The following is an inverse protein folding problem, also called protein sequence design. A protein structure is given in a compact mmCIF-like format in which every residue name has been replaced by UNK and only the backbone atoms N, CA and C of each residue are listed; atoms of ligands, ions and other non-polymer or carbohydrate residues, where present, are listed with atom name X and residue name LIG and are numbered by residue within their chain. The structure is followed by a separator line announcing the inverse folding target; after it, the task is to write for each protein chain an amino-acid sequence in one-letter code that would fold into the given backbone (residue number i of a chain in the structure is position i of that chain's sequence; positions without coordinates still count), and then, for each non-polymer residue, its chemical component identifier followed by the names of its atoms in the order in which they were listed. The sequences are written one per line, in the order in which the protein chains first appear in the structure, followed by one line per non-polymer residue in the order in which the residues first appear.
data_IF_105152517915
#
_entry.id   IF_105152517915
#
_cell.length_a   1.000
_cell.length_b   1.000
_cell.length_c   1.000
_cell.angle_alpha   90.00
_cell.angle_beta   90.00
_cell.angle_gamma   90.00
#
_symmetry.space_group_name_H-M   'P 1'
#
loop_
_entity.id
_entity.type
_entity.pdbx_description
1 polymer ?
#
# COMPACT_ATOMS: atom_id res chain seq x y z
N UNK A 1 -29.65 -43.47 -9.05
CA UNK A 1 -28.19 -43.07 -9.26
C UNK A 1 -28.19 -41.58 -8.95
N UNK A 2 -27.12 -40.78 -7.87
CA UNK A 2 -27.36 -39.63 -7.52
C UNK A 2 -25.75 -39.08 -8.79
N UNK A 3 -26.65 -38.40 -9.63
CA UNK A 3 -24.73 -38.16 -10.65
C UNK A 3 -24.26 -37.30 -9.71
N UNK A 4 -23.17 -37.82 -9.33
CA UNK A 4 -21.85 -36.49 -8.39
C UNK A 4 -21.75 -36.19 -9.49
N UNK A 5 -21.90 -34.53 -9.38
CA UNK A 5 -21.22 -33.19 -10.02
C UNK A 5 -19.72 -33.32 -9.38
N UNK A 6 -19.02 -33.46 -10.37
CA UNK A 6 -17.80 -33.04 -10.91
C UNK A 6 -17.85 -31.77 -9.74
N UNK A 7 -17.00 -31.24 -8.88
CA UNK A 7 -16.66 -30.68 -8.24
C UNK A 7 -15.91 -29.03 -9.14
N UNK A 8 -16.55 -28.04 -8.93
CA UNK A 8 -15.92 -27.12 -10.23
C UNK A 8 -14.48 -26.95 -9.49
N UNK A 9 -13.46 -26.47 -10.78
CA UNK A 9 -11.99 -27.03 -10.58
C UNK A 9 -11.77 -24.94 -9.81
N UNK A 10 -10.65 -25.71 -8.28
CA UNK A 10 -10.78 -24.45 -7.76
C UNK A 10 -9.70 -24.05 -8.23
N UNK A 11 -9.54 -22.73 -8.50
CA UNK A 11 -8.74 -21.63 -8.81
C UNK A 11 -7.46 -21.71 -8.58
N UNK A 12 -6.46 -21.95 -9.26
CA UNK A 12 -5.06 -21.61 -8.82
C UNK A 12 -4.50 -20.57 -7.81
N UNK A 13 -3.63 -20.98 -7.23
CA UNK A 13 -3.62 -19.44 -5.84
C UNK A 13 -3.06 -18.50 -6.96
N UNK A 14 -3.98 -17.39 -7.01
CA UNK A 14 -3.18 -15.96 -8.11
C UNK A 14 -4.05 -16.12 -9.26
N UNK A 15 -4.70 -16.46 -9.39
CA UNK A 15 -5.56 -16.15 -10.20
C UNK A 15 -6.48 -14.84 -10.67
N UNK A 16 -6.74 -13.97 -9.59
CA UNK A 16 -7.10 -12.97 -9.37
C UNK A 16 -5.89 -11.75 -9.30
N UNK A 17 -4.21 -12.08 -9.89
CA UNK A 17 -3.34 -11.52 -9.73
C UNK A 17 -3.21 -11.05 -11.69
N UNK A 18 -4.50 -9.94 -11.84
CA UNK A 18 -3.59 -9.36 -13.49
C UNK A 18 -2.99 -9.51 -13.78
N UNK A 19 -2.15 -10.56 -14.68
CA UNK A 19 -0.83 -10.21 -15.04
C UNK A 19 -0.40 -8.96 -16.13
N UNK A 20 -1.76 -8.50 -16.42
CA UNK A 20 -1.53 -7.13 -17.08
C UNK A 20 -1.63 -6.05 -16.31
N UNK A 21 -1.72 -6.14 -14.91
CA UNK A 21 -1.42 -5.22 -13.79
C UNK A 21 0.09 -5.25 -13.05
N UNK A 22 0.75 -6.65 -13.09
CA UNK A 22 2.35 -6.83 -12.80
C UNK A 22 2.76 -6.28 -14.28
N UNK A 23 2.72 -6.20 -15.30
CA UNK A 23 3.84 -6.01 -16.81
C UNK A 23 3.21 -4.57 -16.57
N UNK A 24 2.21 -3.54 -16.44
CA UNK A 24 2.03 -2.40 -16.69
C UNK A 24 2.87 -1.87 -15.25
N UNK A 25 3.05 -2.61 -13.95
CA UNK A 25 3.91 -1.59 -13.47
C UNK A 25 5.54 -2.04 -13.56
N UNK A 26 5.55 -3.33 -13.72
CA UNK A 26 7.19 -3.27 -14.65
C UNK A 26 7.06 -2.63 -15.41
N UNK A 27 6.46 -1.84 -16.53
CA UNK A 27 6.88 -1.39 -17.58
C UNK A 27 7.22 0.06 -16.97
N UNK A 28 5.60 0.92 -15.99
CA UNK A 28 6.03 1.72 -15.68
C UNK A 28 7.40 2.13 -14.71
N UNK A 29 8.05 1.03 -13.77
CA UNK A 29 9.49 0.73 -13.13
C UNK A 29 10.75 0.78 -14.57
N UNK A 30 10.67 0.09 -15.45
CA UNK A 30 11.56 0.12 -16.31
C UNK A 30 11.37 1.50 -16.96
N UNK A 31 10.60 2.73 -17.02
CA UNK A 31 10.24 3.96 -17.74
C UNK A 31 11.07 4.74 -17.31
N UNK A 32 10.55 4.95 -15.46
CA UNK A 32 11.24 5.58 -14.13
C UNK A 32 12.74 5.53 -14.67
N UNK A 33 12.96 3.90 -14.22
CA UNK A 33 14.59 3.57 -14.26
C UNK A 33 14.92 4.24 -15.25
N UNK A 34 15.24 4.15 -16.86
CA UNK A 34 15.77 5.20 -18.04
C UNK A 34 15.52 6.72 -17.87
N UNK A 35 14.59 7.22 -16.99
CA UNK A 35 14.61 8.58 -16.79
C UNK A 35 14.77 9.64 -15.86
N UNK A 36 16.17 8.67 -14.87
CA UNK A 36 16.66 9.19 -13.72
C UNK A 36 18.27 9.54 -14.17
N UNK A 37 18.66 11.16 -14.95
CA UNK A 37 19.63 11.67 -14.74
C UNK A 37 20.11 12.46 -13.98
N UNK A 38 19.09 12.44 -12.83
CA UNK A 38 19.29 13.96 -12.02
C UNK A 38 19.34 13.33 -10.42
N UNK A 39 19.73 14.30 -9.27
CA UNK A 39 19.80 14.35 -8.13
C UNK A 39 18.25 13.69 -7.70
N UNK A 40 17.60 12.61 -6.75
CA UNK A 40 16.85 12.45 -6.57
C UNK A 40 15.44 13.42 -6.33
N UNK A 41 14.30 12.87 -6.84
CA UNK A 41 13.19 14.18 -6.34
C UNK A 41 12.74 14.18 -4.90
N UNK A 42 13.56 12.69 -4.55
CA UNK A 42 12.78 12.00 -3.22
C UNK A 42 13.64 12.71 -1.82
N UNK A 43 14.90 13.37 -2.68
CA UNK A 43 16.57 13.54 -1.49
C UNK A 43 15.99 15.30 -1.22
N UNK A 44 14.92 15.72 -2.02
CA UNK A 44 14.82 17.05 -2.28
C UNK A 44 13.25 17.35 -0.70
N UNK A 45 12.72 16.02 -0.64
CA UNK A 45 11.34 15.78 0.56
C UNK A 45 12.16 16.15 1.68
N UNK A 46 11.18 16.37 2.99
CA UNK A 46 11.13 16.00 4.03
C UNK A 46 11.08 14.94 4.64
N UNK A 47 11.84 14.79 5.64
CA UNK A 47 11.29 13.27 6.62
C UNK A 47 10.00 13.13 6.86
N UNK A 48 9.63 12.50 7.24
CA UNK A 48 7.97 11.92 7.32
C UNK A 48 7.61 12.74 9.09
N UNK A 49 6.38 13.21 9.30
CA UNK A 49 6.08 14.15 10.08
C UNK A 49 5.55 12.86 11.24
N UNK A 50 5.15 13.23 12.83
CA UNK A 50 4.47 12.43 13.27
C UNK A 50 3.04 12.83 13.20
N UNK A 51 2.36 11.41 12.36
CA UNK A 51 1.21 11.82 12.00
C UNK A 51 0.11 9.93 12.70
N UNK A 52 -0.95 10.09 13.20
CA UNK A 52 -1.87 8.73 13.45
C UNK A 52 -2.33 8.19 12.63
N UNK A 53 -2.52 6.90 12.98
CA UNK A 53 -2.23 5.59 12.06
C UNK A 53 -3.91 5.36 12.01
N UNK A 54 -4.79 6.16 12.03
CA UNK A 54 -6.22 6.19 12.20
C UNK A 54 -6.96 7.03 13.18
N UNK A 55 -8.31 7.42 13.04
CA UNK A 55 -8.90 8.59 13.92
C UNK A 55 -8.48 8.48 15.63
N UNK A 56 -9.11 7.27 16.09
CA UNK A 56 -8.77 6.78 17.40
C UNK A 56 -7.66 5.75 17.44
N UNK A 57 -6.17 5.53 16.04
CA UNK A 57 -4.96 5.24 16.99
C UNK A 57 -4.22 5.21 17.65
N UNK A 58 -3.98 4.34 18.78
CA UNK A 58 -2.64 4.40 19.70
C UNK A 58 -1.66 4.73 19.20
N UNK A 59 -1.10 4.28 17.88
CA UNK A 59 -0.13 3.96 17.20
C UNK A 59 0.42 5.46 16.07
N UNK A 60 0.80 5.96 16.13
CA UNK A 60 1.90 7.01 15.02
C UNK A 60 2.68 7.17 14.01
N UNK A 61 2.59 6.91 12.57
CA UNK A 61 3.96 7.04 11.84
C UNK A 61 5.20 7.88 12.90
N UNK A 62 6.00 6.77 12.69
CA UNK A 62 7.28 7.41 13.11
C UNK A 62 8.38 8.90 12.40
N UNK A 63 8.58 10.04 12.90
CA UNK A 63 8.70 10.88 12.37
C UNK A 63 10.47 10.82 12.09
N UNK A 64 10.89 11.61 11.22
CA UNK A 64 12.00 11.62 10.79
C UNK A 64 13.16 10.34 9.83
N UNK A 65 11.75 9.64 9.17
CA UNK A 65 12.29 8.61 8.09
C UNK A 65 12.11 9.44 6.91
N UNK A 66 13.16 9.26 5.94
CA UNK A 66 13.07 9.84 5.00
C UNK A 66 12.14 9.52 4.12
N UNK A 67 11.88 9.75 2.93
CA UNK A 67 10.63 10.13 2.23
C UNK A 67 10.66 8.83 1.10
N UNK A 68 11.89 8.11 0.71
CA UNK A 68 12.21 7.06 0.00
C UNK A 68 11.80 5.93 1.20
N UNK A 69 12.48 5.63 2.11
CA UNK A 69 12.14 4.96 3.16
C UNK A 69 10.78 4.51 3.37
N UNK A 70 10.28 5.63 3.94
CA UNK A 70 8.60 5.74 3.87
C UNK A 70 8.12 5.15 2.98
N UNK A 71 7.83 5.65 1.79
CA UNK A 71 7.31 5.05 -0.04
C UNK A 71 7.81 3.59 0.29
N UNK A 72 9.35 3.13 0.60
CA UNK A 72 9.01 1.58 0.36
C UNK A 72 8.17 0.79 1.46
N UNK A 73 7.85 1.13 2.33
CA UNK A 73 6.79 0.44 3.47
C UNK A 73 5.28 0.81 2.90
N UNK A 74 5.28 1.91 2.48
CA UNK A 74 4.02 2.30 1.75
C UNK A 74 3.72 0.83 1.07
N UNK A 75 4.56 0.79 0.05
CA UNK A 75 4.79 -0.21 -1.05
C UNK A 75 4.53 -1.72 -0.78
N UNK A 76 5.46 -2.19 0.60
CA UNK A 76 5.20 -3.13 1.34
C UNK A 76 3.69 -3.28 1.83
N UNK A 77 3.38 -2.49 2.80
CA UNK A 77 2.05 -2.64 3.12
C UNK A 77 0.73 -2.98 2.12
N UNK A 78 0.72 -1.72 0.76
CA UNK A 78 -0.07 -2.46 -0.24
C UNK A 78 0.18 -3.78 -0.88
N UNK A 79 1.52 -4.12 -0.74
CA UNK A 79 1.41 -5.60 -1.11
C UNK A 79 0.82 -6.61 0.02
N UNK A 80 0.91 -6.17 1.15
CA UNK A 80 0.56 -6.99 2.11
C UNK A 80 -1.26 -6.72 1.62
N UNK A 81 -1.63 -5.86 1.91
CA UNK A 81 -2.83 -6.11 1.66
C UNK A 81 -3.93 -6.54 0.20
N UNK A 82 -3.05 -6.64 -0.84
CA UNK A 82 -2.85 -7.59 -1.90
C UNK A 82 -3.34 -8.78 -1.69
N UNK A 83 -2.24 -8.76 -0.83
CA UNK A 83 -1.91 -10.72 -0.69
C UNK A 83 -3.26 -11.21 0.40
N UNK A 84 -3.65 -10.69 1.04
CA UNK A 84 -5.10 -10.84 1.50
C UNK A 84 -6.22 -10.55 0.83
N UNK A 85 -5.96 -9.58 -0.11
CA UNK A 85 -7.36 -9.67 -0.91
C UNK A 85 -7.54 -10.68 -1.65
N UNK A 86 -6.52 -11.46 -2.09
CA UNK A 86 -6.36 -12.56 -2.69
C UNK A 86 -6.95 -13.85 -1.85
N UNK A 87 -6.34 -14.05 -0.85
CA UNK A 87 -6.76 -14.84 0.04
C UNK A 87 -8.43 -14.94 0.60
N UNK A 88 -8.83 -13.91 0.49
CA UNK A 88 -10.22 -13.64 0.83
C UNK A 88 -11.24 -13.95 -0.11
N UNK A 89 -10.49 -13.71 -1.73
CA UNK A 89 -11.52 -13.89 -2.80
C UNK A 89 -11.74 -15.34 -3.11
N UNK A 90 -10.01 -16.27 -2.74
CA UNK A 90 -10.15 -17.62 -2.74
C UNK A 90 -10.71 -18.58 -1.99
N UNK A 91 -11.28 -18.01 -0.32
CA UNK A 91 -11.45 -18.73 0.46
C UNK A 91 -12.83 -18.71 0.79
N UNK A 92 -13.26 -17.77 0.21
CA UNK A 92 -14.82 -17.24 0.19
C UNK A 92 -16.07 -18.48 0.77
N UNK A 93 -15.59 -19.10 2.22
CA UNK A 93 -16.68 -19.51 2.92
C UNK A 93 -17.22 -18.45 3.71
N UNK A 94 -17.25 -16.82 3.88
CA UNK A 94 -18.35 -15.75 4.62
C UNK A 94 -17.81 -15.86 6.12
N UNK A 95 -16.56 -16.56 6.66
CA UNK A 95 -15.93 -15.98 7.80
C UNK A 95 -14.13 -15.55 8.10
N UNK A 96 -14.41 -14.48 6.88
CA UNK A 96 -13.14 -14.06 6.89
C UNK A 96 -13.01 -12.61 7.41
N UNK A 97 -13.54 -12.49 8.38
CA UNK A 97 -13.46 -11.08 8.83
C UNK A 97 -12.44 -10.76 9.38
N UNK A 98 -11.67 -11.56 9.83
CA UNK A 98 -10.15 -11.61 10.66
C UNK A 98 -9.37 -10.68 9.41
N UNK A 99 -9.53 -11.49 8.12
CA UNK A 99 -8.54 -11.06 7.32
C UNK A 99 -9.04 -10.23 6.24
N UNK A 100 -10.39 -9.67 6.50
CA UNK A 100 -10.50 -8.21 5.74
C UNK A 100 -10.38 -6.92 7.07
N UNK A 101 -10.05 -7.16 8.06
CA UNK A 101 -9.55 -6.29 9.05
C UNK A 101 -8.29 -6.39 8.66
N UNK A 102 -7.56 -6.87 8.33
CA UNK A 102 -6.47 -7.18 8.36
C UNK A 102 -5.25 -6.43 6.76
N UNK A 103 -6.48 -6.68 6.03
CA UNK A 103 -6.54 -6.23 4.57
C UNK A 103 -6.36 -4.57 4.99
N UNK A 104 -7.78 -4.32 5.59
CA UNK A 104 -7.95 -2.46 6.25
C UNK A 104 -6.91 -1.91 7.11
N UNK A 105 -6.44 -2.51 8.20
CA UNK A 105 -5.21 -2.28 8.47
C UNK A 105 -4.27 -1.76 7.98
N UNK A 106 -3.69 -2.63 6.80
CA UNK A 106 -2.48 -3.08 6.03
C UNK A 106 -3.02 -1.39 5.14
N UNK A 107 -3.70 -0.63 4.96
CA UNK A 107 -4.07 0.17 3.79
C UNK A 107 -4.16 1.50 4.81
N UNK A 108 -4.67 1.28 6.21
CA UNK A 108 -5.18 2.62 7.18
C UNK A 108 -3.29 2.75 7.57
N UNK A 109 -2.52 1.94 7.68
CA UNK A 109 -1.24 2.30 7.52
C UNK A 109 -0.18 2.95 6.67
N UNK A 110 -0.60 2.18 5.58
CA UNK A 110 0.03 3.08 4.21
C UNK A 110 -0.88 4.16 4.14
N UNK A 111 -1.64 4.75 4.33
CA UNK A 111 -2.47 6.07 3.81
C UNK A 111 -1.70 6.83 5.06
N UNK A 112 -1.62 6.35 6.41
CA UNK A 112 -0.90 7.21 7.27
C UNK A 112 0.86 8.23 7.21
N UNK A 113 1.33 7.00 6.54
CA UNK A 113 2.61 6.67 5.83
C UNK A 113 2.51 8.29 4.90
N UNK A 114 1.48 8.12 3.93
CA UNK A 114 1.46 9.12 2.72
C UNK A 114 0.94 10.60 3.86
N UNK A 115 -0.10 10.20 4.59
CA UNK A 115 -0.05 11.25 5.06
C UNK A 115 1.01 12.15 6.09
N UNK A 116 1.67 11.54 6.99
CA UNK A 116 3.00 11.67 7.16
C UNK A 116 3.81 12.94 6.50
N UNK A 117 4.00 12.66 5.34
CA UNK A 117 4.73 12.93 4.11
C UNK A 117 4.14 13.93 3.51
N UNK A 118 3.03 14.31 3.37
CA UNK A 118 2.23 15.59 2.99
C UNK A 118 2.57 16.33 4.37
N UNK A 119 1.94 15.69 5.74
CA UNK A 119 1.59 17.28 6.70
C UNK A 119 3.67 17.49 6.78
N UNK A 120 4.46 16.93 6.54
CA UNK A 120 6.04 17.31 6.98
C UNK A 120 5.96 18.24 5.68
N UNK A 121 5.93 18.11 4.34
CA UNK A 121 5.88 18.85 3.51
C UNK A 121 5.49 20.10 2.63
N UNK A 122 3.71 20.19 3.83
CA UNK A 122 3.06 21.61 3.92
C UNK A 122 3.57 22.72 3.74
N UNK A 123 3.30 23.54 3.09
CA UNK A 123 4.19 25.12 3.22
C UNK A 123 3.31 25.42 4.57
N UNK A 124 4.47 25.62 5.43
CA UNK A 124 4.17 26.26 6.61
C UNK A 124 3.74 28.00 6.17
N UNK A 125 2.43 28.15 6.75
CA UNK A 125 1.58 29.87 6.55
C UNK A 125 2.13 30.39 7.14
N UNK A 126 3.21 30.17 7.70
CA UNK A 126 4.14 30.99 9.20
C UNK A 126 4.58 32.42 7.94
N UNK A 127 5.08 32.30 6.94
CA UNK A 127 5.53 33.62 5.96
C UNK A 127 4.86 34.53 5.40
N UNK A 128 3.64 34.97 6.09
CA UNK A 128 2.28 35.52 5.62
C UNK A 128 2.26 36.96 6.71
N UNK A 129 3.08 36.61 7.42
CA UNK A 129 3.15 37.87 8.74
C UNK A 129 4.51 38.37 9.46
N UNK A 130 5.52 38.92 8.31
CA UNK A 130 6.71 39.38 8.42
C UNK A 130 6.63 40.92 7.61
#
# INVERSE_FOLDING_TARGET
MKKLVPDPPMPLPGQFRTPEHDLATQRIRLALAANNPGPSILDSLRDTASTAVGRDSLFNVRPGISAEEALVHVSLLLDCAVQVSDEISERASGVERGLIWSMIHSVEMANAVVNALLDANRPTEATALG
#
